data_IF_194468097957
#
_entry.id   IF_194468097957
#
_cell.length_a   1.000
_cell.length_b   1.000
_cell.length_c   1.000
_cell.angle_alpha   90.00
_cell.angle_beta   90.00
_cell.angle_gamma   90.00
#
_symmetry.space_group_name_H-M   'P 1'
#
loop_
_entity.id
_entity.type
_entity.pdbx_description
1 polymer ?
#
# COMPACT_ATOMS: atom_id res chain seq x y z
N UNK A 1 -36.66 -36.14 0.03
CA UNK A 1 -36.31 -36.04 1.19
C UNK A 1 -34.89 -35.64 0.37
N UNK A 2 -34.79 -34.37 -0.11
CA UNK A 2 -33.56 -34.27 -0.87
C UNK A 2 -32.10 -33.96 -0.12
N UNK A 3 -31.24 -34.02 -0.97
CA UNK A 3 -29.88 -33.62 -0.38
C UNK A 3 -29.86 -32.27 -0.26
N UNK A 4 -29.08 -31.60 1.13
CA UNK A 4 -29.32 -30.76 1.60
C UNK A 4 -28.07 -30.20 0.67
N UNK A 5 -28.45 -29.04 0.21
CA UNK A 5 -27.48 -28.34 -0.98
C UNK A 5 -26.23 -27.32 0.24
N UNK A 6 -25.07 -28.20 -0.27
CA UNK A 6 -23.73 -27.69 0.56
C UNK A 6 -23.23 -26.05 -0.03
N UNK A 7 -24.18 -25.09 -0.25
CA UNK A 7 -23.83 -23.87 -0.29
C UNK A 7 -23.13 -23.40 0.60
N UNK A 8 -21.80 -23.73 1.06
CA UNK A 8 -20.87 -23.06 1.56
C UNK A 8 -20.57 -22.04 1.08
N UNK A 9 -20.14 -20.69 1.36
CA UNK A 9 -19.49 -19.68 0.82
C UNK A 9 -18.67 -19.78 0.14
N UNK A 10 -18.64 -19.78 -1.36
CA UNK A 10 -17.12 -20.15 -2.05
C UNK A 10 -16.84 -18.92 -1.72
N UNK A 11 -15.64 -18.34 -0.53
CA UNK A 11 -14.93 -17.56 -0.46
C UNK A 11 -13.76 -17.47 -0.36
N UNK A 12 -13.09 -18.03 -1.39
CA UNK A 12 -11.32 -18.05 -0.95
C UNK A 12 -10.73 -18.32 -2.31
N UNK A 13 -11.09 -19.42 -2.87
CA UNK A 13 -10.56 -20.47 -4.28
C UNK A 13 -9.70 -19.61 -5.17
N UNK A 14 -9.63 -18.59 -5.68
CA UNK A 14 -9.29 -17.82 -6.36
C UNK A 14 -8.92 -16.10 -6.55
N UNK A 15 -8.87 -16.03 -4.95
CA UNK A 15 -8.15 -14.66 -4.40
C UNK A 15 -6.97 -14.93 -3.99
N UNK A 16 -5.81 -14.02 -4.83
CA UNK A 16 -4.65 -14.25 -4.67
C UNK A 16 -4.06 -12.66 -3.78
N UNK A 17 -3.14 -12.56 -3.44
CA UNK A 17 -2.35 -11.66 -2.52
C UNK A 17 -2.05 -10.35 -3.66
N UNK A 18 -2.19 -9.26 -3.02
CA UNK A 18 -1.34 -7.92 -3.70
C UNK A 18 -1.10 -7.08 -2.65
N UNK A 19 0.15 -6.73 -2.60
CA UNK A 19 0.68 -5.29 -2.31
C UNK A 19 0.09 -3.75 -3.18
N UNK A 20 -0.50 -3.19 -2.82
CA UNK A 20 -1.06 -1.53 -3.32
C UNK A 20 -0.34 -0.56 -2.87
N UNK A 21 0.77 -0.05 -3.67
CA UNK A 21 1.68 1.21 -3.27
C UNK A 21 1.02 2.25 -3.02
N UNK A 22 0.25 3.04 -2.72
CA UNK A 22 -0.43 4.47 -2.84
C UNK A 22 0.27 6.26 -1.98
N UNK A 23 0.41 6.94 -2.63
CA UNK A 23 0.93 8.42 -2.45
C UNK A 23 -0.22 9.20 -2.19
N UNK A 24 0.12 9.36 -0.73
CA UNK A 24 -0.92 10.53 -0.06
C UNK A 24 -0.01 12.21 0.15
N UNK A 25 -0.81 12.94 -0.14
CA UNK A 25 0.14 14.34 -0.02
C UNK A 25 -0.58 15.19 1.45
N UNK A 26 0.03 15.65 2.27
CA UNK A 26 0.17 16.42 3.60
C UNK A 26 0.17 18.00 2.85
N UNK A 27 -0.58 18.45 3.73
CA UNK A 27 -0.96 20.23 3.60
C UNK A 27 -1.43 20.51 1.98
N UNK A 28 -1.85 21.96 2.57
CA UNK A 28 -3.10 22.74 1.61
C UNK A 28 -1.82 23.89 0.81
N UNK A 29 -0.61 24.10 0.97
CA UNK A 29 0.27 24.65 0.89
C UNK A 29 1.80 24.63 0.94
N UNK A 30 2.26 24.61 0.23
CA UNK A 30 4.11 24.38 0.44
C UNK A 30 4.86 24.87 1.30
N UNK A 31 5.38 23.86 1.87
CA UNK A 31 5.92 22.48 1.25
C UNK A 31 5.30 21.25 1.91
N UNK A 32 4.89 21.18 0.95
CA UNK A 32 4.32 19.48 0.81
C UNK A 32 4.98 18.42 1.60
N UNK A 33 4.40 17.80 2.13
CA UNK A 33 4.45 16.20 2.40
C UNK A 33 4.28 15.35 1.81
N UNK A 34 4.73 14.29 1.40
CA UNK A 34 4.37 12.94 0.48
C UNK A 34 4.91 11.57 1.65
N UNK A 35 3.65 11.05 1.55
CA UNK A 35 3.16 9.95 2.40
C UNK A 35 3.09 8.79 1.49
N UNK A 36 4.16 7.46 1.30
CA UNK A 36 3.97 6.27 0.58
C UNK A 36 3.31 5.64 1.57
N UNK A 37 1.99 4.86 1.55
CA UNK A 37 1.60 3.75 1.71
C UNK A 37 2.17 2.23 1.11
N UNK A 38 2.04 0.89 1.68
CA UNK A 38 2.36 -0.31 1.22
C UNK A 38 1.10 -1.14 2.26
N UNK A 39 -0.14 -1.33 1.16
CA UNK A 39 -1.02 -2.21 1.87
C UNK A 39 -1.19 -3.31 1.08
N UNK A 40 -1.78 -4.22 2.25
CA UNK A 40 -1.73 -5.76 1.48
C UNK A 40 -3.64 -6.20 1.29
N UNK A 41 -3.69 -6.54 0.08
CA UNK A 41 -5.15 -7.12 -0.18
C UNK A 41 -5.27 -8.63 -0.55
N UNK A 42 -6.54 -8.94 -0.60
CA UNK A 42 -6.95 -10.45 -1.16
C UNK A 42 -7.94 -9.41 -2.41
N UNK A 43 -7.59 -10.43 -3.68
CA UNK A 43 -8.48 -9.90 -4.41
C UNK A 43 -8.19 -10.97 -5.96
N UNK A 44 -9.29 -11.32 -6.55
CA UNK A 44 -9.16 -11.92 -7.70
C UNK A 44 -8.54 -11.30 -8.87
N UNK A 45 -7.57 -10.45 -9.57
CA UNK A 45 -7.03 -9.03 -10.17
C UNK A 45 -6.37 -8.38 -9.57
N UNK A 46 -5.57 -7.53 -10.46
CA UNK A 46 -4.34 -5.95 -10.24
C UNK A 46 -6.09 -4.97 -10.28
N UNK A 47 -6.46 -5.24 -10.76
CA UNK A 47 -7.18 -4.22 -11.16
C UNK A 47 -8.62 -4.00 -9.65
N UNK A 48 -8.72 -5.10 -9.21
CA UNK A 48 -9.82 -5.17 -7.86
C UNK A 48 -9.01 -4.70 -6.73
N UNK A 49 -7.78 -5.12 -6.59
CA UNK A 49 -6.85 -4.67 -5.52
C UNK A 49 -6.15 -3.45 -5.78
N UNK A 50 -5.78 -2.76 -6.81
CA UNK A 50 -6.35 -1.23 -7.04
C UNK A 50 -7.34 -0.37 -6.94
N UNK A 51 -8.42 -0.92 -7.18
CA UNK A 51 -9.74 -0.28 -6.58
C UNK A 51 -9.87 -0.78 -4.80
N UNK A 52 -9.67 -1.19 -4.42
CA UNK A 52 -10.28 -1.85 -2.92
C UNK A 52 -8.97 -0.97 -2.48
N UNK A 53 -7.78 -0.68 -2.68
CA UNK A 53 -6.65 0.18 -2.09
C UNK A 53 -7.36 1.82 -2.45
N UNK A 54 -7.68 2.33 -3.33
CA UNK A 54 -8.24 3.75 -3.70
C UNK A 54 -9.37 3.65 -3.16
N UNK A 55 -9.95 2.86 -3.12
CA UNK A 55 -11.38 3.00 -2.11
C UNK A 55 -11.27 3.48 -0.66
N UNK A 56 -10.21 2.47 0.13
CA UNK A 56 -9.53 2.72 1.40
C UNK A 56 -8.74 4.17 1.39
N UNK A 57 -8.14 4.45 0.59
CA UNK A 57 -7.18 5.76 0.65
C UNK A 57 -8.00 6.73 0.54
N UNK A 58 -9.34 6.80 0.26
CA UNK A 58 -10.44 7.92 -0.10
C UNK A 58 -11.03 8.12 1.06
N UNK A 59 -11.33 6.48 1.84
CA UNK A 59 -12.37 6.67 2.91
C UNK A 59 -11.09 7.46 4.07
N UNK A 60 -9.46 6.99 4.36
CA UNK A 60 -8.87 7.57 5.28
C UNK A 60 -8.69 8.97 4.89
N UNK A 61 -8.97 9.45 3.81
CA UNK A 61 -9.35 11.32 4.08
C UNK A 61 -10.15 12.06 4.73
N UNK A 62 -11.28 10.94 4.70
CA UNK A 62 -12.23 11.48 5.24
C UNK A 62 -12.62 11.20 6.97
N UNK A 63 -11.84 10.12 7.51
CA UNK A 63 -12.25 10.00 8.64
C UNK A 63 -10.92 9.81 9.88
N UNK A 64 -9.43 9.74 9.27
CA UNK A 64 -8.31 10.52 10.24
C UNK A 64 -8.75 12.19 9.81
N UNK A 65 -7.96 13.08 11.14
CA UNK A 65 -7.76 13.70 11.59
C UNK A 65 -6.20 14.44 10.83
N UNK A 66 -5.73 13.86 9.82
CA UNK A 66 -4.76 13.33 9.12
C UNK A 66 -4.51 13.79 7.88
N UNK A 67 -4.13 15.65 7.73
CA UNK A 67 -5.01 16.00 7.14
C UNK A 67 -3.67 15.82 5.28
N UNK A 68 -3.85 14.46 5.30
CA UNK A 68 -3.40 13.59 3.87
C UNK A 68 -4.26 13.16 2.87
N UNK A 69 -4.23 13.95 1.54
CA UNK A 69 -4.86 13.47 0.43
C UNK A 69 -4.53 12.70 -0.26
N UNK A 70 -5.04 11.63 -0.91
CA UNK A 70 -4.89 10.35 -2.17
C UNK A 70 -4.20 11.56 -3.31
N UNK A 71 -3.15 11.04 -3.86
CA UNK A 71 -2.30 11.75 -4.82
C UNK A 71 -2.54 11.02 -6.11
N UNK A 72 -3.51 10.11 -6.29
CA UNK A 72 -3.59 9.57 -7.42
C UNK A 72 -2.89 8.48 -8.00
N UNK A 73 -2.17 8.12 -7.08
CA UNK A 73 -0.95 6.76 -8.01
C UNK A 73 -1.41 5.64 -6.87
N UNK A 74 -2.15 4.18 -7.40
CA UNK A 74 -1.96 2.98 -6.88
C UNK A 74 -1.48 2.43 -7.88
N UNK A 75 -0.21 1.46 -7.32
CA UNK A 75 0.43 0.35 -8.02
C UNK A 75 0.25 -0.87 -7.14
N UNK A 76 -0.18 -2.02 -8.19
CA UNK A 76 -0.48 -3.29 -7.63
C UNK A 76 0.62 -4.32 -7.63
N UNK A 77 1.50 -5.01 -6.83
CA UNK A 77 2.04 -6.00 -6.84
C UNK A 77 1.81 -7.55 -6.86
N UNK A 78 1.27 -8.28 -7.41
CA UNK A 78 0.87 -9.51 -6.97
C UNK A 78 2.00 -10.62 -6.23
N UNK A 79 2.04 -10.85 -4.96
CA UNK A 79 2.30 -11.91 -4.39
C UNK A 79 2.50 -13.58 -4.65
N UNK A 80 3.41 -14.18 -5.00
CA UNK A 80 3.83 -15.51 -5.68
C UNK A 80 2.99 -16.87 -4.52
N UNK A 81 3.11 -15.90 -3.05
CA UNK A 81 2.69 -16.69 -1.96
C UNK A 81 2.13 -15.86 -0.79
N UNK A 82 1.16 -16.41 0.00
CA UNK A 82 0.38 -15.58 1.07
C UNK A 82 1.97 -15.26 2.23
N UNK A 83 1.64 -13.98 2.28
CA UNK A 83 2.20 -12.85 3.29
C UNK A 83 2.80 -13.53 4.23
N UNK A 84 4.63 -13.70 4.65
CA UNK A 84 4.65 -14.18 5.56
C UNK A 84 6.57 -13.87 5.90
N UNK A 85 6.91 -14.59 6.74
CA UNK A 85 8.55 -13.98 7.13
C UNK A 85 9.15 -14.36 5.78
N UNK A 86 9.59 -12.67 5.70
CA UNK A 86 10.63 -12.55 4.37
C UNK A 86 9.87 -12.60 3.19
N UNK A 87 8.60 -12.30 3.31
CA UNK A 87 7.78 -12.42 2.05
C UNK A 87 8.16 -11.00 1.21
N UNK A 88 8.65 -10.97 -0.19
CA UNK A 88 9.21 -9.79 -0.76
C UNK A 88 7.69 -8.98 -1.09
N UNK A 89 7.07 -7.84 -0.79
CA UNK A 89 6.16 -7.02 -0.61
C UNK A 89 6.05 -6.17 -2.10
N UNK A 90 6.91 -5.46 -2.06
CA UNK A 90 7.39 -4.58 -2.99
C UNK A 90 9.10 -4.40 -3.78
N UNK A 91 9.07 -4.23 -5.18
CA UNK A 91 10.53 -4.43 -5.83
C UNK A 91 10.36 -2.83 -6.73
N UNK A 92 11.09 -2.54 -6.49
CA UNK A 92 11.54 -1.35 -8.01
C UNK A 92 12.75 -0.75 -8.54
N UNK A 93 12.67 -1.52 -9.56
CA UNK A 93 14.05 -1.29 -10.52
C UNK A 93 14.05 -0.18 -10.89
N UNK A 94 15.30 0.81 -10.89
CA UNK A 94 15.97 2.25 -11.54
C UNK A 94 16.83 2.05 -12.33
N UNK A 95 17.20 2.31 -13.24
CA UNK A 95 18.38 2.98 -14.35
C UNK A 95 18.85 4.31 -13.36
N UNK A 96 19.92 3.98 -12.66
CA UNK A 96 20.81 5.27 -12.64
C UNK A 96 22.31 5.41 -12.84
N UNK A 97 22.95 6.42 -13.47
CA UNK A 97 24.37 6.61 -13.48
C UNK A 97 24.84 7.33 -12.17
N UNK A 98 24.10 7.30 -10.93
CA UNK A 98 25.00 7.68 -9.68
C UNK A 98 25.45 6.36 -8.63
N UNK A 99 26.32 6.70 -8.55
CA UNK A 99 27.04 5.56 -7.80
C UNK A 99 26.42 5.32 -6.42
N UNK A 100 26.67 4.52 -5.34
CA UNK A 100 25.73 4.30 -4.44
C UNK A 100 25.06 4.66 -3.35
N UNK A 101 26.16 5.77 -3.03
CA UNK A 101 25.90 6.92 -1.83
C UNK A 101 25.59 7.96 -2.18
N UNK A 102 25.34 8.32 -3.02
CA UNK A 102 24.58 9.43 -3.62
C UNK A 102 23.23 9.20 -4.62
N UNK A 103 23.22 7.98 -4.92
CA UNK A 103 21.81 7.29 -5.04
C UNK A 103 21.01 7.28 -3.77
N UNK A 104 21.48 6.60 -2.93
CA UNK A 104 20.64 6.48 -1.57
C UNK A 104 20.91 8.11 -1.08
N UNK A 105 21.36 9.08 -0.75
CA UNK A 105 21.29 9.94 -0.35
C UNK A 105 19.88 11.36 -1.46
N UNK A 106 20.11 10.61 -2.69
CA UNK A 106 19.01 11.64 -3.87
C UNK A 106 17.88 11.20 -3.21
N UNK A 107 17.35 10.04 -3.08
CA UNK A 107 16.38 9.23 -3.19
C UNK A 107 15.33 8.68 -2.11
N UNK A 108 15.84 8.27 -1.12
CA UNK A 108 15.60 7.52 -0.12
C UNK A 108 16.44 8.06 1.51
N UNK A 109 17.45 8.83 1.32
CA UNK A 109 18.47 9.04 2.88
C UNK A 109 18.54 10.70 2.51
N UNK A 110 17.64 11.47 2.26
CA UNK A 110 17.84 13.04 2.12
C UNK A 110 18.03 13.95 3.47
N UNK A 111 17.60 12.87 4.83
CA UNK A 111 17.86 13.60 6.07
C UNK A 111 16.46 14.50 6.51
N UNK A 112 15.29 14.25 5.41
CA UNK A 112 13.99 15.07 5.88
C UNK A 112 12.85 13.79 5.56
N UNK A 113 13.28 12.95 5.46
CA UNK A 113 12.36 11.65 6.16
C UNK A 113 11.38 11.67 7.56
N UNK A 114 10.22 11.54 7.26
CA UNK A 114 9.33 11.41 8.78
C UNK A 114 9.26 9.76 8.90
N UNK A 115 10.30 8.96 9.25
CA UNK A 115 10.51 7.53 9.65
C UNK A 115 10.25 7.37 10.94
N UNK A 116 9.06 6.11 11.17
CA UNK A 116 9.11 5.95 12.47
C UNK A 116 7.96 6.31 13.22
N UNK A 117 6.41 7.23 12.81
CA UNK A 117 5.33 7.47 13.46
C UNK A 117 4.51 6.53 14.41
N UNK A 118 5.20 5.33 15.17
CA UNK A 118 4.28 5.00 15.80
C UNK A 118 3.24 5.40 16.99
N UNK A 119 2.40 5.83 16.56
CA UNK A 119 1.05 6.94 17.90
C UNK A 119 1.05 5.32 18.17
N UNK A 120 1.67 5.26 19.35
CA UNK A 120 1.46 4.31 20.82
C UNK A 120 1.10 5.10 21.38
N UNK A 121 -1.04 4.48 21.08
CA UNK A 121 -1.89 4.76 22.23
C UNK A 121 -1.46 4.29 23.77
N UNK A 122 -1.25 4.73 24.27
CA UNK A 122 -0.47 4.46 25.72
C UNK A 122 -2.25 4.75 25.97
N UNK A 123 -2.48 3.49 26.29
CA UNK A 123 -3.67 3.29 27.21
C UNK A 123 -3.63 2.91 28.88
#
# INVERSE_FOLDING_TARGET
MDPEDDSGPTGDAGAEWYAVRCVFRGGDEAPFVYEERLTLWRAGSFDEAIALAEAEAEAAEYTEDISFQYAGLAQAYRLVEPPGHGTEVYSLMRDSDLPPEEYLTRFFDTGEERQGGSAQASS
#
